data_IF_955698784059
#
_entry.id   IF_955698784059
#
_cell.length_a   1.000
_cell.length_b   1.000
_cell.length_c   1.000
_cell.angle_alpha   90.00
_cell.angle_beta   90.00
_cell.angle_gamma   90.00
#
_symmetry.space_group_name_H-M   'P 1'
#
loop_
_entity.id
_entity.type
_entity.pdbx_description
1 polymer ?
#
# COMPACT_ATOMS: atom_id res chain seq x y z
N UNK A 1 26.18 -9.64 -25.91
CA UNK A 1 25.37 -10.27 -25.25
C UNK A 1 24.92 -11.92 -25.38
N UNK A 2 25.61 -12.72 -24.88
CA UNK A 2 25.17 -14.15 -25.29
C UNK A 2 23.37 -14.21 -25.98
N UNK A 3 23.64 -14.98 -26.39
CA UNK A 3 21.94 -15.34 -27.04
C UNK A 3 20.79 -15.66 -25.68
N UNK A 4 21.68 -16.66 -25.34
CA UNK A 4 20.87 -17.40 -24.12
C UNK A 4 20.70 -15.81 -23.06
N UNK A 5 20.94 -15.00 -22.87
CA UNK A 5 21.27 -13.99 -21.98
C UNK A 5 19.81 -13.27 -22.43
N UNK A 6 19.55 -13.16 -23.61
CA UNK A 6 18.11 -12.43 -24.33
C UNK A 6 17.11 -13.51 -24.39
N UNK A 7 17.17 -14.58 -24.44
CA UNK A 7 16.27 -15.13 -24.44
C UNK A 7 15.97 -15.49 -22.65
N UNK A 8 16.50 -15.52 -22.01
CA UNK A 8 16.27 -15.66 -20.41
C UNK A 8 15.14 -13.99 -20.04
N UNK A 9 15.84 -13.22 -20.38
CA UNK A 9 15.13 -12.08 -20.38
C UNK A 9 13.65 -11.66 -20.85
N UNK A 10 13.71 -12.16 -22.41
CA UNK A 10 12.69 -11.63 -22.96
C UNK A 10 11.19 -11.98 -22.53
N UNK A 11 11.03 -12.97 -22.21
CA UNK A 11 9.38 -13.58 -20.87
C UNK A 11 9.21 -12.37 -20.10
N UNK A 12 9.99 -11.83 -19.28
CA UNK A 12 10.02 -10.70 -18.27
C UNK A 12 9.80 -9.32 -18.71
N UNK A 13 10.63 -9.14 -19.67
CA UNK A 13 10.34 -7.90 -20.82
C UNK A 13 8.61 -7.53 -21.33
N UNK A 14 8.16 -9.13 -22.19
CA UNK A 14 6.69 -9.46 -21.98
C UNK A 14 5.59 -9.42 -21.02
N UNK A 15 5.87 -9.47 -20.21
CA UNK A 15 4.85 -9.72 -18.63
C UNK A 15 5.11 -8.32 -18.34
N UNK A 16 6.32 -7.80 -18.10
CA UNK A 16 6.46 -6.29 -17.17
C UNK A 16 5.19 -5.92 -17.50
N UNK A 17 4.89 -4.95 -18.31
CA UNK A 17 3.63 -4.26 -18.17
C UNK A 17 2.43 -5.21 -17.73
N UNK A 18 2.12 -6.29 -17.69
CA UNK A 18 1.06 -7.28 -17.36
C UNK A 18 0.91 -6.91 -15.77
N UNK A 19 2.38 -7.44 -15.55
CA UNK A 19 2.85 -7.67 -14.11
C UNK A 19 2.41 -5.67 -13.14
N UNK A 20 3.26 -4.92 -13.83
CA UNK A 20 3.01 -4.01 -13.46
C UNK A 20 1.54 -2.99 -13.66
N UNK A 21 0.79 -3.63 -14.62
CA UNK A 21 -1.19 -3.28 -13.95
C UNK A 21 -1.28 -3.47 -13.15
N UNK A 22 -1.09 -5.04 -13.04
CA UNK A 22 -2.24 -5.91 -11.97
C UNK A 22 -0.98 -5.12 -10.33
N UNK A 23 0.07 -5.06 -10.59
CA UNK A 23 0.90 -4.26 -9.19
C UNK A 23 0.10 -3.16 -8.87
N UNK A 24 0.16 -2.01 -10.03
CA UNK A 24 -0.41 -1.05 -9.61
C UNK A 24 -1.72 -1.48 -9.20
N UNK A 25 -2.86 -1.79 -9.83
CA UNK A 25 -3.87 -2.14 -9.49
C UNK A 25 -4.24 -2.40 -8.01
N UNK A 26 -3.31 -3.17 -7.53
CA UNK A 26 -3.63 -3.82 -6.11
C UNK A 26 -2.58 -2.62 -4.90
N UNK A 27 -1.71 -2.05 -5.24
CA UNK A 27 -0.74 -1.15 -4.52
C UNK A 27 -1.25 0.08 -4.25
N UNK A 28 -1.69 0.56 -5.43
CA UNK A 28 -2.19 2.15 -5.49
C UNK A 28 -3.39 2.21 -4.25
N UNK A 29 -4.60 1.07 -4.39
CA UNK A 29 -5.79 1.33 -3.44
C UNK A 29 -5.19 1.11 -1.55
N UNK A 30 -4.29 0.24 -1.36
CA UNK A 30 -3.26 -0.03 -0.25
C UNK A 30 -2.77 1.06 0.25
N UNK A 31 -1.83 1.98 -1.03
CA UNK A 31 -1.21 3.49 -0.55
C UNK A 31 -2.36 4.94 -0.13
N UNK A 32 -3.65 4.39 -0.53
CA UNK A 32 -4.25 5.03 -0.11
C UNK A 32 -5.24 5.08 1.25
N UNK A 33 -5.11 3.98 1.44
CA UNK A 33 -5.31 3.51 2.71
C UNK A 33 -4.15 3.81 3.88
N UNK A 34 -2.93 3.77 3.33
CA UNK A 34 -1.92 3.77 3.96
C UNK A 34 -1.95 5.58 4.64
N UNK A 35 -2.03 6.39 3.63
CA UNK A 35 -2.12 7.83 3.16
C UNK A 35 -3.76 8.28 4.31
N UNK A 36 -4.48 7.90 3.96
CA UNK A 36 -5.58 8.30 5.18
C UNK A 36 -5.60 7.76 6.65
N UNK A 37 -4.75 6.47 6.50
CA UNK A 37 -4.14 6.14 8.20
C UNK A 37 -3.90 7.58 9.27
N UNK A 38 -3.52 7.94 8.59
CA UNK A 38 -2.82 9.49 9.25
C UNK A 38 -3.96 10.36 9.68
N UNK A 39 -4.72 11.04 9.24
CA UNK A 39 -5.44 11.46 9.16
C UNK A 39 -6.64 11.43 10.29
N UNK A 40 -6.73 12.83 11.65
CA UNK A 40 -7.45 12.32 13.09
C UNK A 40 -8.90 11.72 12.79
N UNK A 41 -9.34 10.54 12.75
CA UNK A 41 -10.90 10.59 12.95
C UNK A 41 -11.48 11.34 13.77
N UNK A 42 -12.67 11.89 12.97
CA UNK A 42 -13.57 12.61 14.14
C UNK A 42 -14.66 11.89 14.49
N UNK A 43 -15.38 11.69 15.73
CA UNK A 43 -16.51 10.89 16.27
C UNK A 43 -17.84 11.33 15.22
N UNK A 44 -17.56 12.69 15.16
CA UNK A 44 -18.98 13.52 14.71
C UNK A 44 -18.83 14.27 13.37
N UNK A 45 -17.39 14.51 12.78
CA UNK A 45 -17.49 15.29 11.58
C UNK A 45 -16.38 14.80 10.37
N UNK A 46 -15.91 15.25 9.54
CA UNK A 46 -14.87 14.76 8.56
C UNK A 46 -13.52 14.86 9.26
N UNK A 47 -12.92 13.99 8.45
CA UNK A 47 -11.39 13.39 8.97
C UNK A 47 -10.71 14.75 9.11
N UNK A 48 -9.70 15.00 9.86
CA UNK A 48 -9.00 16.11 10.00
C UNK A 48 -7.41 15.95 9.09
N UNK A 49 -7.60 15.97 8.13
CA UNK A 49 -6.23 16.27 7.17
C UNK A 49 -4.84 16.86 7.69
N UNK A 50 -4.16 15.74 8.25
CA UNK A 50 -3.03 16.03 9.10
C UNK A 50 -1.84 14.62 8.93
N UNK A 51 -0.87 14.55 9.99
CA UNK A 51 0.05 13.78 9.91
C UNK A 51 0.10 13.40 11.03
N UNK A 52 -1.12 12.53 11.63
CA UNK A 52 -1.11 11.81 12.98
C UNK A 52 -0.69 10.40 13.12
N UNK A 53 -0.28 9.96 14.48
CA UNK A 53 0.31 9.08 14.65
C UNK A 53 -0.75 8.74 15.89
N UNK A 54 -1.75 9.35 16.40
CA UNK A 54 -2.53 8.82 17.75
C UNK A 54 -3.47 7.40 17.06
N UNK A 55 -4.24 7.22 15.74
CA UNK A 55 -4.95 6.04 15.26
C UNK A 55 -4.08 5.31 15.70
N UNK A 56 -2.73 4.72 15.13
CA UNK A 56 -1.62 4.05 15.07
C UNK A 56 -0.98 3.15 16.76
N UNK A 57 -1.12 4.55 17.12
CA UNK A 57 -0.76 4.14 19.08
C UNK A 57 -1.68 3.82 19.43
N UNK A 58 -3.40 4.27 19.21
CA UNK A 58 -4.35 3.44 19.35
C UNK A 58 -4.22 1.98 18.91
N UNK A 59 -4.15 1.88 17.85
CA UNK A 59 -4.53 0.49 17.40
C UNK A 59 -3.61 -0.56 17.68
N UNK A 60 -2.48 0.14 17.82
CA UNK A 60 -1.53 -1.28 18.23
C UNK A 60 -1.50 -1.81 19.66
N UNK A 61 -2.44 -0.81 20.55
CA UNK A 61 -1.89 -0.70 22.19
C UNK A 61 -3.51 -0.68 22.64
N UNK A 62 -4.50 -0.87 22.04
CA UNK A 62 -5.56 -1.12 22.31
C UNK A 62 -5.83 -2.37 23.28
N UNK A 63 -6.08 -2.00 24.48
CA UNK A 63 -6.43 -3.70 25.30
C UNK A 63 -7.53 -4.57 25.02
N UNK A 64 -8.88 -3.99 24.23
CA UNK A 64 -9.92 -5.07 23.19
C UNK A 64 -8.85 -5.93 22.78
N UNK A 65 -8.11 -5.78 21.87
CA UNK A 65 -7.07 -7.19 20.83
C UNK A 65 -6.29 -7.89 22.11
N UNK A 66 -6.19 -7.77 23.21
CA UNK A 66 -5.43 -7.94 24.10
C UNK A 66 -5.91 -9.34 24.98
N UNK A 67 -6.93 -9.95 25.12
CA UNK A 67 -7.73 -10.77 26.10
C UNK A 67 -8.82 -11.27 25.32
#
# INVERSE_FOLDING_TARGET
MSVEARERRQPWILLSPALGAVALLLLIPLLFIVVYSFWLRSAVGPDTVGFHLDNWQRALTDPFYRY
#
